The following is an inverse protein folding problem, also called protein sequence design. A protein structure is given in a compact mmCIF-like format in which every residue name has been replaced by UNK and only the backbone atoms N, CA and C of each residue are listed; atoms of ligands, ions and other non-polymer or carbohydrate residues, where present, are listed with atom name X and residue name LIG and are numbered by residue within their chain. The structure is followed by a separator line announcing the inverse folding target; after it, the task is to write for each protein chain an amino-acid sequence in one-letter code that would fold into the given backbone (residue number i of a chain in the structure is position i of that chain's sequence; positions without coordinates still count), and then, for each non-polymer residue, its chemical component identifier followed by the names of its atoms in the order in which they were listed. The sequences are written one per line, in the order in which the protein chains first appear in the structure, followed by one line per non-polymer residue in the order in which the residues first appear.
data_IF_206871927520
#
_entry.id   IF_206871927520
#
_cell.length_a   1.000
_cell.length_b   1.000
_cell.length_c   1.000
_cell.angle_alpha   90.00
_cell.angle_beta   90.00
_cell.angle_gamma   90.00
#
_symmetry.space_group_name_H-M   'P 1'
#
loop_
_entity.id
_entity.type
_entity.pdbx_description
1 polymer ?
#
# COMPACT_ATOMS: atom_id res chain seq x y z
N UNK A 1 25.72 16.62 38.31
CA UNK A 1 25.86 17.23 36.59
C UNK A 1 24.65 15.99 36.00
N UNK A 2 23.74 16.26 35.75
CA UNK A 2 22.34 16.08 35.44
C UNK A 2 22.52 15.68 34.17
N UNK A 3 23.07 14.84 33.42
CA UNK A 3 22.85 14.27 31.63
C UNK A 3 21.57 14.56 31.08
N UNK A 4 21.16 15.82 30.46
CA UNK A 4 20.56 16.13 29.80
C UNK A 4 20.38 15.48 28.36
N UNK A 5 19.66 14.07 28.93
CA UNK A 5 18.86 13.01 27.12
C UNK A 5 18.19 13.82 26.54
N UNK A 6 19.19 14.91 25.70
CA UNK A 6 18.30 15.15 24.33
C UNK A 6 17.62 13.76 23.96
N UNK A 7 16.37 13.75 23.86
CA UNK A 7 15.72 13.27 23.22
C UNK A 7 16.07 13.80 21.61
N UNK A 8 17.06 12.85 21.05
CA UNK A 8 17.39 13.07 19.47
C UNK A 8 16.08 13.01 18.69
N UNK A 9 15.95 13.94 18.13
CA UNK A 9 14.57 13.91 16.90
C UNK A 9 14.83 12.94 16.17
N UNK A 10 14.00 12.13 15.71
CA UNK A 10 14.04 10.90 14.49
C UNK A 10 15.02 11.59 13.01
N UNK A 11 14.43 12.83 13.31
CA UNK A 11 15.50 13.57 11.70
C UNK A 11 16.90 13.13 12.40
N UNK A 12 17.30 13.47 13.51
CA UNK A 12 18.68 13.95 13.72
C UNK A 12 19.19 11.95 14.20
N UNK A 13 18.60 11.15 14.09
CA UNK A 13 18.77 9.63 14.21
C UNK A 13 19.12 8.90 12.40
N UNK A 14 18.10 9.52 11.39
CA UNK A 14 18.43 9.19 10.08
C UNK A 14 19.50 9.87 9.60
N UNK A 15 20.61 9.00 8.65
CA UNK A 15 21.29 9.62 7.64
C UNK A 15 20.67 10.10 6.48
N UNK A 16 21.49 11.26 5.79
CA UNK A 16 20.93 12.08 4.61
C UNK A 16 20.58 11.28 3.59
N UNK A 17 19.51 10.50 2.81
CA UNK A 17 19.92 10.53 1.56
C UNK A 17 18.97 11.59 0.38
N UNK A 18 20.20 11.84 -0.28
CA UNK A 18 20.20 12.76 -1.50
C UNK A 18 19.86 11.97 -2.92
N UNK A 19 18.96 12.63 -3.23
CA UNK A 19 18.19 12.37 -4.88
C UNK A 19 19.16 11.81 -5.63
N UNK A 20 19.01 10.57 -6.67
CA UNK A 20 20.02 10.23 -7.83
C UNK A 20 19.39 11.27 -8.79
N UNK A 21 20.45 11.48 -9.58
CA UNK A 21 20.49 12.27 -10.79
C UNK A 21 19.85 10.77 -11.76
N UNK A 22 19.10 11.48 -13.01
CA UNK A 22 18.96 10.40 -14.11
C UNK A 22 17.48 9.88 -14.52
N UNK A 23 17.37 8.65 -15.19
CA UNK A 23 16.21 8.92 -16.09
C UNK A 23 16.28 7.26 -15.28
N UNK A 24 15.61 6.78 -14.48
CA UNK A 24 15.09 5.87 -14.33
C UNK A 24 13.84 5.37 -14.24
N UNK A 25 13.04 3.62 -14.40
CA UNK A 25 12.24 3.49 -14.52
C UNK A 25 11.50 4.07 -12.90
N UNK A 26 9.83 4.13 -13.38
CA UNK A 26 9.02 4.63 -12.11
C UNK A 26 8.78 3.22 -11.55
N UNK A 27 8.72 3.34 -9.48
CA UNK A 27 8.77 2.10 -9.09
C UNK A 27 7.35 2.50 -7.92
N UNK A 28 6.14 1.80 -8.27
CA UNK A 28 4.87 2.11 -7.35
C UNK A 28 5.09 0.94 -6.36
N UNK A 29 4.45 1.11 -4.85
CA UNK A 29 4.61 0.07 -3.79
C UNK A 29 2.99 -0.32 -4.40
N UNK A 30 2.85 -1.82 -4.16
CA UNK A 30 1.70 -2.68 -4.81
C UNK A 30 0.88 -2.66 -4.04
N UNK A 31 1.28 -1.76 -2.42
CA UNK A 31 -0.09 -1.87 -1.70
C UNK A 31 -1.14 -0.54 -2.45
N UNK A 32 -0.10 0.42 -2.50
CA UNK A 32 -1.25 1.51 -2.91
C UNK A 32 -1.75 1.28 -4.03
N UNK A 33 -1.37 0.70 -5.24
CA UNK A 33 -1.86 -0.18 -5.81
C UNK A 33 -3.25 -0.68 -5.80
N UNK A 34 -3.50 -1.36 -4.95
CA UNK A 34 -4.52 -2.41 -4.28
C UNK A 34 -5.69 -1.73 -3.84
N UNK A 35 -5.56 -0.90 -3.21
CA UNK A 35 -6.39 -0.21 -1.77
C UNK A 35 -6.40 1.20 -2.16
N UNK A 36 -7.58 1.77 -1.78
CA UNK A 36 -7.88 3.40 -1.77
C UNK A 36 -7.42 4.47 -0.57
N UNK A 37 -6.00 4.20 -0.63
CA UNK A 37 -5.89 5.46 -0.32
C UNK A 37 -5.00 6.81 0.00
N UNK A 38 -6.11 7.08 -0.96
CA UNK A 38 -6.25 8.47 -2.01
C UNK A 38 -7.34 8.92 -2.60
N UNK A 39 -7.88 10.89 -2.32
CA UNK A 39 -8.81 11.24 -2.96
C UNK A 39 -9.12 11.10 -4.85
N UNK A 40 -9.93 10.46 -5.29
CA UNK A 40 -9.90 10.36 -6.78
C UNK A 40 -10.27 11.85 -7.44
N UNK A 41 -10.93 12.51 -7.00
CA UNK A 41 -11.34 13.75 -7.27
C UNK A 41 -9.96 15.22 -6.99
N UNK A 42 -10.14 15.84 -7.57
CA UNK A 42 -9.01 17.35 -7.58
C UNK A 42 -9.93 18.61 -6.64
N UNK A 43 -11.15 17.90 -6.10
CA UNK A 43 -11.94 18.99 -5.49
C UNK A 43 -10.99 18.01 -4.10
N UNK A 44 -11.60 19.32 -3.07
CA UNK A 44 -10.73 18.86 -1.57
C UNK A 44 -12.08 18.01 -1.43
N UNK A 45 -11.15 17.25 -0.59
CA UNK A 45 -11.73 16.23 0.38
C UNK A 45 -11.57 16.05 1.64
N UNK A 46 -12.61 15.99 3.13
CA UNK A 46 -12.20 16.04 3.79
C UNK A 46 -13.25 14.88 4.65
N UNK A 47 -14.35 14.04 3.62
CA UNK A 47 -15.03 13.10 4.10
C UNK A 47 -13.97 11.70 4.32
N UNK A 48 -13.99 11.08 5.34
CA UNK A 48 -12.84 9.95 5.19
C UNK A 48 -13.23 8.49 4.04
N UNK A 49 -12.33 8.11 3.53
CA UNK A 49 -12.14 6.82 3.04
C UNK A 49 -12.04 5.83 4.97
N UNK A 50 -13.22 4.87 4.27
CA UNK A 50 -13.41 3.91 5.27
C UNK A 50 -13.53 3.16 4.46
N UNK A 51 -12.91 1.39 4.52
CA UNK A 51 -12.41 0.76 3.90
C UNK A 51 -12.25 -0.44 4.28
N UNK A 52 -12.76 -1.77 4.13
CA UNK A 52 -13.10 -3.49 4.76
C UNK A 52 -13.23 -3.89 3.59
N UNK A 53 -12.53 -5.02 3.54
CA UNK A 53 -12.55 -6.46 2.70
C UNK A 53 -11.94 -7.40 2.78
N UNK A 54 -12.42 -8.36 3.56
CA UNK A 54 -11.48 -9.75 4.34
C UNK A 54 -11.30 -8.96 5.52
N UNK A 55 -10.28 -9.43 6.01
CA UNK A 55 -9.02 -9.21 7.04
C UNK A 55 -8.55 -7.85 6.67
N UNK A 56 -8.57 -6.95 5.94
CA UNK A 56 -8.04 -5.31 5.47
C UNK A 56 -8.64 -4.48 5.77
N UNK A 57 -8.55 -3.72 6.94
CA UNK A 57 -9.26 -2.11 7.42
C UNK A 57 -8.41 -1.10 6.83
N UNK A 58 -8.92 -0.26 6.09
CA UNK A 58 -7.94 0.90 6.09
C UNK A 58 -9.25 2.44 6.52
N UNK A 59 -8.59 3.31 6.73
CA UNK A 59 -9.20 4.34 7.10
C UNK A 59 -8.28 5.48 6.90
N UNK A 60 -8.72 6.43 6.33
CA UNK A 60 -7.74 8.03 5.74
C UNK A 60 -8.83 8.60 5.67
N UNK A 61 -8.24 9.54 6.98
CA UNK A 61 -9.08 10.97 7.84
C UNK A 61 -8.13 11.95 7.19
N UNK A 62 -8.79 13.14 6.72
CA UNK A 62 -8.14 14.39 6.30
C UNK A 62 -8.15 15.56 7.50
N UNK A 63 -7.31 16.29 7.42
CA UNK A 63 -7.58 18.10 8.28
C UNK A 63 -8.28 18.64 7.21
N UNK A 64 -9.09 19.79 7.52
CA UNK A 64 -10.62 20.41 7.22
C UNK A 64 -9.47 21.33 6.63
N UNK A 65 -7.98 21.63 6.75
CA UNK A 65 -7.35 22.92 6.26
C UNK A 65 -6.93 22.47 4.79
N UNK A 66 -6.19 21.38 4.38
CA UNK A 66 -5.37 21.18 3.58
C UNK A 66 -6.24 19.78 2.78
N UNK A 67 -7.18 19.19 3.51
CA UNK A 67 -8.12 18.00 2.98
C UNK A 67 -7.38 16.86 2.44
N UNK A 68 -7.79 15.79 2.24
CA UNK A 68 -6.92 14.33 2.04
C UNK A 68 -6.17 14.49 0.61
N UNK A 69 -4.95 13.93 0.83
CA UNK A 69 -4.17 13.47 -0.10
C UNK A 69 -5.09 12.75 -1.20
N UNK A 70 -4.21 13.44 -2.35
CA UNK A 70 -4.93 12.92 -3.95
C UNK A 70 -4.37 12.03 -4.21
N UNK A 71 -5.29 11.43 -5.30
CA UNK A 71 -4.24 10.78 -6.16
C UNK A 71 -2.66 11.21 -7.14
N UNK A 72 -3.04 12.33 -7.24
CA UNK A 72 -1.86 13.25 -8.04
C UNK A 72 -0.76 13.64 -6.79
N UNK A 73 -0.82 13.45 -5.71
CA UNK A 73 -0.11 13.79 -4.84
C UNK A 73 1.28 12.18 -4.48
N UNK A 74 0.31 10.67 -4.45
CA UNK A 74 0.88 10.07 -5.26
C UNK A 74 2.30 9.78 -5.55
N UNK A 75 2.54 10.64 -7.25
CA UNK A 75 3.54 11.17 -8.02
C UNK A 75 4.96 11.36 -7.16
N UNK A 76 4.50 11.73 -5.73
CA UNK A 76 5.61 12.22 -4.87
C UNK A 76 6.37 10.71 -4.33
N UNK A 77 5.07 9.91 -3.93
CA UNK A 77 5.68 8.50 -3.01
C UNK A 77 6.50 7.83 -3.99
N UNK A 78 5.69 8.09 -5.71
CA UNK A 78 6.57 6.63 -7.02
C UNK A 78 7.77 7.31 -6.87
N UNK A 79 7.96 9.09 -6.71
CA UNK A 79 9.33 9.63 -7.21
C UNK A 79 10.30 8.93 -5.92
N UNK A 80 9.32 9.01 -4.50
CA UNK A 80 10.45 8.07 -3.46
C UNK A 80 10.55 6.50 -3.62
N UNK A 81 9.88 6.20 -3.87
CA UNK A 81 10.17 4.64 -4.12
C UNK A 81 10.96 4.38 -5.38
N UNK A 82 10.75 4.90 -6.57
CA UNK A 82 12.05 4.84 -7.54
C UNK A 82 13.29 5.15 -7.17
N UNK A 83 13.76 6.14 -6.51
CA UNK A 83 15.26 6.62 -5.80
C UNK A 83 15.59 5.65 -4.70
N UNK A 84 14.65 5.21 -3.86
CA UNK A 84 15.17 4.01 -2.83
C UNK A 84 15.54 2.82 -3.44
N UNK A 85 14.37 2.41 -4.33
CA UNK A 85 14.91 1.52 -5.02
C UNK A 85 16.25 1.44 -6.17
N UNK A 86 16.46 2.24 -6.83
CA UNK A 86 17.45 2.59 -7.96
C UNK A 86 18.80 2.45 -6.97
N UNK A 87 18.78 3.31 -5.76
CA UNK A 87 20.05 3.78 -4.56
C UNK A 87 20.51 1.79 -4.03
N UNK A 88 19.16 1.66 -3.91
CA UNK A 88 19.70 0.10 -3.34
C UNK A 88 19.87 -1.15 -4.47
N UNK A 89 19.22 -0.82 -5.57
CA UNK A 89 19.91 -1.61 -6.79
C UNK A 89 21.47 -1.70 -7.33
N UNK A 90 21.75 -0.03 -7.14
CA UNK A 90 23.37 0.15 -7.09
C UNK A 90 23.97 -0.17 -6.07
N UNK A 91 23.72 -0.69 -5.21
CA UNK A 91 24.61 -0.86 -3.51
C UNK A 91 24.75 0.38 -2.86
N UNK A 92 23.91 1.51 -3.21
CA UNK A 92 23.72 2.69 -2.47
C UNK A 92 23.39 2.63 -1.35
N UNK A 93 23.86 3.91 -0.22
CA UNK A 93 22.69 3.48 1.46
C UNK A 93 21.83 4.37 1.17
N UNK A 94 20.44 3.49 1.38
CA UNK A 94 19.13 4.16 1.30
C UNK A 94 18.60 5.13 2.49
N UNK A 95 17.91 5.94 2.91
CA UNK A 95 17.01 6.28 4.45
C UNK A 95 15.96 6.98 3.96
N UNK A 96 15.09 7.15 4.97
CA UNK A 96 14.34 7.82 5.06
C UNK A 96 14.00 9.31 4.93
N UNK A 97 15.02 9.62 5.34
CA UNK A 97 15.10 11.01 5.25
C UNK A 97 15.64 11.60 4.08
N UNK A 98 14.84 11.84 2.84
CA UNK A 98 15.16 12.21 1.54
C UNK A 98 15.09 13.90 1.40
N UNK A 99 16.92 13.69 0.55
CA UNK A 99 16.32 15.64 0.29
C UNK A 99 16.66 15.38 -1.65
N UNK A 100 15.79 16.57 -1.72
CA UNK A 100 16.03 16.45 -3.23
C UNK A 100 15.42 18.22 -3.50
N UNK A 101 15.63 18.49 -5.02
CA UNK A 101 15.23 19.84 -5.27
C UNK A 101 14.11 20.13 -5.75
N UNK A 102 13.02 20.52 -5.89
CA UNK A 102 11.65 20.69 -6.36
C UNK A 102 11.90 20.57 -8.00
N UNK A 103 12.80 20.81 -8.62
CA UNK A 103 13.46 20.87 -10.16
C UNK A 103 13.73 19.24 -10.44
N UNK A 104 14.18 18.58 -9.54
CA UNK A 104 14.24 17.18 -9.61
C UNK A 104 13.15 16.22 -9.52
N UNK A 105 12.33 16.68 -8.40
CA UNK A 105 10.95 15.81 -8.37
C UNK A 105 10.17 16.33 -9.39
N UNK A 106 9.57 17.50 -10.09
CA UNK A 106 8.58 17.59 -10.45
C UNK A 106 9.28 17.25 -12.13
N UNK A 107 10.66 17.73 -12.49
CA UNK A 107 11.02 16.55 -14.23
C UNK A 107 10.92 15.41 -14.01
N UNK A 108 11.16 14.50 -12.55
CA UNK A 108 10.94 13.00 -12.84
C UNK A 108 9.27 12.67 -13.08
N UNK A 109 8.46 13.73 -12.29
CA UNK A 109 7.27 13.30 -12.27
C UNK A 109 6.41 14.04 -14.06
N UNK A 110 7.20 14.37 -14.70
CA UNK A 110 6.37 15.01 -15.82
C UNK A 110 5.76 16.27 -15.47
N UNK A 111 5.98 17.03 -14.49
CA UNK A 111 5.75 18.60 -14.77
C UNK A 111 6.38 19.39 -14.94
N UNK A 112 5.64 20.83 -14.88
CA UNK A 112 6.33 22.03 -15.41
C UNK A 112 7.04 22.80 -13.90
N UNK A 113 8.40 23.33 -13.77
CA UNK A 113 8.93 23.70 -12.92
C UNK A 113 8.41 25.22 -12.77
N UNK A 114 7.53 25.66 -12.82
CA UNK A 114 7.06 27.00 -12.61
C UNK A 114 6.94 27.53 -11.35
N UNK A 115 7.03 28.87 -10.99
CA UNK A 115 6.40 29.25 -9.87
C UNK A 115 4.96 28.35 -9.33
N UNK A 116 3.95 28.24 -9.81
CA UNK A 116 3.07 27.30 -9.57
C UNK A 116 3.17 26.28 -9.49
N UNK A 117 3.99 25.38 -10.37
CA UNK A 117 3.89 24.15 -9.98
C UNK A 117 4.91 23.97 -8.65
N UNK A 118 5.76 24.68 -8.46
CA UNK A 118 6.23 24.89 -7.32
C UNK A 118 5.53 24.81 -5.70
N UNK A 119 4.38 25.81 -5.98
CA UNK A 119 3.26 26.06 -4.84
C UNK A 119 2.14 24.85 -5.14
N UNK A 120 2.31 24.04 -6.05
CA UNK A 120 1.30 22.71 -5.84
C UNK A 120 2.23 21.58 -5.29
N UNK A 121 3.94 21.56 -5.61
CA UNK A 121 4.50 21.06 -5.05
C UNK A 121 4.41 20.94 -3.47
N UNK A 122 4.43 22.10 -2.70
CA UNK A 122 4.34 22.31 -1.36
C UNK A 122 3.16 22.14 -1.12
N UNK A 123 2.08 22.29 -1.54
CA UNK A 123 0.24 22.21 -1.46
C UNK A 123 0.37 20.57 -0.91
N UNK A 124 0.71 19.47 -2.19
CA UNK A 124 0.86 18.22 -2.21
C UNK A 124 1.65 17.69 -0.90
N UNK A 125 3.06 18.33 -0.73
CA UNK A 125 3.62 17.90 0.37
C UNK A 125 2.94 18.19 2.20
N UNK A 126 1.83 19.08 2.23
CA UNK A 126 1.06 19.96 2.85
C UNK A 126 0.24 18.44 3.00
N UNK A 127 -0.48 18.39 1.79
CA UNK A 127 -1.89 16.96 1.97
C UNK A 127 -0.90 15.92 2.35
N UNK A 128 0.01 15.43 1.57
CA UNK A 128 0.53 13.58 2.43
C UNK A 128 0.91 14.03 3.86
N UNK A 129 1.58 15.05 4.40
CA UNK A 129 1.77 15.04 5.45
C UNK A 129 0.76 15.09 6.81
N UNK A 130 -0.29 16.02 6.32
CA UNK A 130 -1.69 16.24 7.58
C UNK A 130 -2.87 14.89 6.85
N UNK A 131 -2.46 14.37 5.70
CA UNK A 131 -3.32 13.21 5.64
C UNK A 131 -3.16 12.16 6.87
N UNK A 132 -3.83 11.47 7.61
CA UNK A 132 -3.47 10.93 8.56
C UNK A 132 -4.50 9.00 7.83
N UNK A 133 -3.57 7.91 8.28
CA UNK A 133 -4.00 6.63 7.89
C UNK A 133 -4.10 5.57 8.70
N UNK A 134 -4.57 4.76 8.59
CA UNK A 134 -4.76 3.59 9.60
C UNK A 134 -5.21 2.26 8.99
N UNK A 135 -4.13 1.53 8.84
CA UNK A 135 -4.42 0.12 8.23
C UNK A 135 -4.36 -1.06 8.81
N UNK A 136 -4.77 -1.92 8.90
CA UNK A 136 -4.19 -3.45 9.15
C UNK A 136 -3.50 -4.16 7.86
N UNK A 137 -2.94 -3.64 7.08
CA UNK A 137 -2.17 -4.30 5.95
C UNK A 137 -0.22 -4.20 6.95
N UNK A 138 -0.09 -5.46 6.30
CA UNK A 138 1.06 -6.02 6.98
C UNK A 138 1.47 -5.87 8.40
N UNK A 139 0.07 -6.04 9.02
CA UNK A 139 0.05 -6.28 10.44
C UNK A 139 0.10 -7.66 10.88
N UNK A 140 0.70 -8.36 11.31
CA UNK A 140 0.46 -10.48 11.17
C UNK A 140 -0.48 -10.09 12.57
N UNK A 141 -0.55 -9.24 13.64
CA UNK A 141 -1.24 -9.64 15.16
C UNK A 141 -2.81 -9.11 14.10
N UNK A 142 -3.68 -10.06 14.65
CA UNK A 142 -5.19 -9.86 14.16
C UNK A 142 -5.64 -8.29 15.20
N UNK A 143 -6.33 -7.55 14.53
CA UNK A 143 -6.96 -6.34 15.57
C UNK A 143 -5.58 -5.49 15.43
N UNK A 144 -4.42 -5.69 15.53
CA UNK A 144 -3.42 -4.58 14.99
C UNK A 144 -3.78 -3.66 13.65
N UNK A 145 -3.34 -2.11 14.39
CA UNK A 145 -3.64 -1.48 13.22
C UNK A 145 -2.56 -0.36 13.17
N UNK A 146 -1.63 0.08 12.40
CA UNK A 146 -0.58 0.92 11.93
C UNK A 146 -1.43 2.48 11.78
N UNK A 147 -0.88 3.28 12.26
CA UNK A 147 -1.20 4.41 11.97
C UNK A 147 0.28 5.61 11.56
N UNK A 148 0.08 6.20 10.61
CA UNK A 148 0.92 6.92 9.94
C UNK A 148 0.35 8.47 9.34
N UNK A 149 1.23 8.88 8.51
CA UNK A 149 0.98 10.01 7.23
C UNK A 149 1.94 9.67 6.15
N UNK A 150 1.80 10.05 5.16
CA UNK A 150 2.18 9.68 3.83
C UNK A 150 4.02 10.24 3.97
N UNK A 151 4.06 11.23 4.62
CA UNK A 151 5.30 12.14 4.98
C UNK A 151 5.06 12.68 6.62
N UNK A 152 6.32 11.72 7.00
CA UNK A 152 5.83 11.92 8.67
C UNK A 152 6.66 13.78 8.99
N UNK A 153 7.63 14.61 8.02
CA UNK A 153 8.10 15.76 8.29
C UNK A 153 8.29 16.17 6.85
N UNK A 154 8.69 17.56 6.77
CA UNK A 154 9.08 18.16 5.97
C UNK A 154 9.61 19.68 6.09
N UNK A 155 10.73 19.64 4.72
CA UNK A 155 11.25 21.04 5.25
C UNK A 155 11.77 21.94 4.15
N UNK A 156 11.45 22.70 3.49
CA UNK A 156 12.32 23.23 2.89
C UNK A 156 14.02 24.26 3.27
N UNK A 157 14.57 23.27 2.47
CA UNK A 157 16.01 24.43 2.98
C UNK A 157 16.30 25.27 2.41
N UNK A 158 16.91 26.31 3.08
CA UNK A 158 17.66 27.60 2.23
C UNK A 158 19.33 27.12 2.76
N UNK A 159 19.99 28.06 1.84
CA UNK A 159 21.48 28.12 1.85
C UNK A 159 22.18 29.18 2.96
N UNK A 160 23.65 29.21 2.89
CA UNK A 160 23.68 30.44 3.86
C UNK A 160 23.73 31.98 3.43
N UNK A 161 22.75 31.97 2.12
CA UNK A 161 22.38 32.94 1.70
C UNK A 161 21.02 33.69 1.77
N UNK A 162 20.32 32.61 2.52
CA UNK A 162 19.05 33.20 2.56
C UNK A 162 18.16 32.39 1.20
N UNK A 163 18.77 31.36 0.36
CA UNK A 163 18.21 31.16 -0.91
C UNK A 163 17.39 29.77 -0.63
N UNK A 164 16.17 29.67 -1.51
CA UNK A 164 16.11 28.42 -0.79
C UNK A 164 17.25 27.06 -2.11
N UNK A 165 17.45 26.23 -1.15
CA UNK A 165 18.10 25.49 -1.17
C UNK A 165 17.92 23.43 -1.42
N UNK A 166 16.63 23.44 -1.92
CA UNK A 166 15.49 22.00 -1.92
C UNK A 166 14.95 21.97 -0.69
N UNK A 167 14.46 20.87 -0.78
CA UNK A 167 13.16 20.27 0.29
C UNK A 167 13.87 18.55 0.75
N UNK A 168 13.65 18.97 1.84
CA UNK A 168 13.89 17.25 2.92
C UNK A 168 12.68 16.85 3.66
N UNK A 169 12.50 15.74 3.42
CA UNK A 169 10.91 14.60 3.47
C UNK A 169 11.92 13.28 3.91
N UNK A 170 10.88 13.29 5.58
CA UNK A 170 10.94 12.17 6.51
C UNK A 170 9.95 11.04 5.69
N UNK A 171 9.91 10.07 4.70
CA UNK A 171 8.86 8.94 4.92
C UNK A 171 8.75 8.09 5.61
N UNK A 172 7.40 7.86 5.78
CA UNK A 172 6.78 7.00 6.94
C UNK A 172 7.94 5.46 6.77
N UNK A 173 8.48 4.29 7.96
CA UNK A 173 8.89 3.68 8.23
C UNK A 173 7.91 2.52 7.31
N UNK A 174 6.77 2.49 7.76
CA UNK A 174 5.62 1.81 6.83
C UNK A 174 6.05 1.68 5.78
N UNK A 175 5.94 2.55 5.04
CA UNK A 175 6.10 3.11 3.29
C UNK A 175 7.27 2.32 2.89
N UNK A 176 8.57 2.70 3.60
CA UNK A 176 10.00 2.87 3.14
C UNK A 176 10.13 1.12 3.65
N UNK A 177 9.70 0.57 4.16
CA UNK A 177 9.89 -0.99 4.79
C UNK A 177 9.14 -1.48 3.13
N UNK A 178 8.41 -1.31 2.90
CA UNK A 178 7.17 -2.13 1.41
C UNK A 178 8.49 -1.39 0.49
N UNK A 179 9.28 -0.42 0.46
CA UNK A 179 9.75 -0.54 -0.89
C UNK A 179 10.64 -1.24 -1.25
N UNK A 180 11.55 -1.15 0.46
CA UNK A 180 12.91 -2.32 0.47
C UNK A 180 12.38 -3.48 -0.12
N UNK A 181 11.11 -3.82 0.22
CA UNK A 181 11.14 -5.46 -0.15
C UNK A 181 10.65 -5.67 -1.96
N UNK A 182 11.39 -6.72 -2.64
CA UNK A 182 11.49 -6.28 -3.85
C UNK A 182 10.24 -6.95 -4.44
N UNK A 183 9.45 -7.99 -3.65
CA UNK A 183 8.00 -8.38 -3.97
C UNK A 183 7.20 -7.48 -3.79
N UNK A 184 7.18 -6.38 -3.22
CA UNK A 184 6.31 -5.67 -2.97
C UNK A 184 5.77 -4.53 -3.77
N UNK A 185 6.71 -4.46 -4.86
CA UNK A 185 7.02 -3.24 -5.76
C UNK A 185 7.08 -3.41 -6.96
N UNK A 186 5.98 -2.83 -8.26
CA UNK A 186 5.89 -2.95 -9.34
C UNK A 186 6.81 -1.57 -9.59
N UNK A 187 7.55 -1.80 -10.93
CA UNK A 187 7.51 -1.21 -12.29
C UNK A 187 6.29 -0.03 -12.94
N UNK A 188 6.73 0.67 -12.97
CA UNK A 188 5.35 1.13 -13.98
C UNK A 188 5.88 1.75 -15.40
N UNK A 189 5.04 2.06 -16.37
CA UNK A 189 5.16 3.03 -17.70
C UNK A 189 4.88 4.36 -16.93
N UNK A 190 6.28 4.89 -17.76
CA UNK A 190 6.56 6.36 -17.52
C UNK A 190 5.29 7.43 -17.74
N UNK A 191 4.58 6.93 -19.04
CA UNK A 191 2.91 7.34 -19.41
C UNK A 191 2.35 7.54 -18.42
N UNK A 192 2.18 6.65 -17.46
CA UNK A 192 1.53 6.89 -16.03
C UNK A 192 1.07 8.71 -16.09
N UNK A 193 2.43 9.30 -15.72
CA UNK A 193 2.42 10.81 -15.39
C UNK A 193 1.35 11.58 -16.18
N UNK A 194 1.64 11.07 -17.67
CA UNK A 194 0.36 12.43 -18.30
C UNK A 194 -1.53 11.94 -18.07
N UNK A 195 -1.40 10.82 -17.09
CA UNK A 195 -2.85 10.57 -16.96
C UNK A 195 -3.80 12.15 -16.03
N UNK A 196 -4.48 12.39 -16.83
CA UNK A 196 -4.45 13.32 -16.10
C UNK A 196 -6.10 13.21 -15.25
N UNK A 197 -6.84 12.44 -15.77
CA UNK A 197 -8.26 11.77 -14.36
C UNK A 197 -7.91 11.08 -13.22
N UNK A 198 -8.25 11.15 -12.30
CA UNK A 198 -7.98 10.35 -10.85
C UNK A 198 -8.60 9.41 -10.76
N UNK A 199 -9.44 8.81 -11.63
CA UNK A 199 -10.53 7.70 -11.83
C UNK A 199 -9.40 6.24 -12.65
N UNK A 200 -8.48 7.23 -13.89
CA UNK A 200 -7.91 6.63 -14.33
C UNK A 200 -6.60 5.95 -13.95
N UNK A 201 -5.57 7.43 -13.28
CA UNK A 201 -4.58 6.85 -12.79
C UNK A 201 -4.98 5.71 -11.50
N UNK A 202 -6.08 5.75 -10.80
CA UNK A 202 -6.55 4.65 -9.87
C UNK A 202 -6.63 3.39 -11.23
N UNK A 203 -7.62 3.44 -11.84
CA UNK A 203 -7.28 2.12 -12.55
C UNK A 203 -6.44 1.70 -13.07
N UNK A 204 -5.37 2.49 -13.35
CA UNK A 204 -4.16 2.19 -13.92
C UNK A 204 -3.03 1.32 -13.00
N UNK A 205 -3.24 1.55 -11.85
CA UNK A 205 -2.69 1.18 -10.56
C UNK A 205 -3.33 -0.21 -10.69
N UNK A 206 -4.46 -0.34 -10.55
CA UNK A 206 -5.06 -1.50 -10.52
C UNK A 206 -5.25 -2.59 -11.20
N UNK A 207 -5.01 -2.01 -12.57
CA UNK A 207 -5.05 -3.08 -13.51
C UNK A 207 -3.45 -3.36 -13.67
N UNK A 208 -2.52 -2.33 -13.56
CA UNK A 208 -0.76 -2.65 -13.28
C UNK A 208 -0.50 -4.25 -12.37
N UNK A 209 -0.89 -3.97 -11.74
CA UNK A 209 -1.32 -5.12 -9.85
C UNK A 209 -1.92 -6.26 -10.39
N UNK A 210 -2.79 -6.50 -11.24
CA UNK A 210 -3.16 -7.59 -11.56
C UNK A 210 -3.18 -7.79 -12.86
N UNK A 211 -1.95 -7.29 -14.24
CA UNK A 211 -2.12 -7.30 -15.25
C UNK A 211 -0.88 -8.35 -15.08
N UNK A 212 0.12 -8.26 -14.25
CA UNK A 212 1.76 -9.40 -14.03
C UNK A 212 1.60 -10.58 -14.59
N UNK A 213 0.35 -11.33 -13.70
CA UNK A 213 0.25 -12.91 -13.39
C UNK A 213 -0.49 -13.39 -14.48
N UNK A 214 -1.42 -12.76 -15.38
CA UNK A 214 -2.11 -13.06 -16.06
C UNK A 214 -2.52 -12.86 -17.59
N UNK A 215 -1.81 -13.67 -18.25
CA UNK A 215 -1.79 -13.83 -19.79
C UNK A 215 -3.28 -13.53 -20.34
N UNK A 216 -4.32 -14.30 -20.25
CA UNK A 216 -5.52 -14.10 -20.64
C UNK A 216 -6.52 -12.88 -19.82
N UNK A 217 -5.69 -11.76 -19.84
CA UNK A 217 -6.15 -10.84 -18.59
C UNK A 217 -7.18 -10.96 -17.45
N UNK A 218 -7.91 -9.56 -16.98
CA UNK A 218 -8.60 -10.08 -15.78
C UNK A 218 -9.89 -9.82 -16.09
N UNK A 219 -10.78 -9.70 -15.54
CA UNK A 219 -12.51 -9.50 -15.09
C UNK A 219 -12.28 -8.35 -14.07
N UNK A 220 -13.14 -7.72 -13.82
CA UNK A 220 -13.82 -6.78 -12.77
C UNK A 220 -15.06 -6.54 -12.55
N UNK A 221 -16.45 -6.46 -11.98
CA UNK A 221 -17.53 -6.17 -11.50
C UNK A 221 -17.64 -5.01 -11.34
N UNK A 222 -17.94 -3.87 -12.11
CA UNK A 222 -18.32 -2.61 -12.14
C UNK A 222 -18.41 -1.85 -10.85
N UNK A 223 -19.58 -2.92 -9.56
CA UNK A 223 -20.13 -2.39 -8.23
C UNK A 223 -18.55 -3.06 -7.50
N UNK A 224 -18.04 -3.96 -7.97
CA UNK A 224 -17.12 -4.21 -6.93
C UNK A 224 -15.48 -3.17 -7.16
N UNK A 225 -15.55 -2.29 -8.58
CA UNK A 225 -14.50 -1.48 -8.77
C UNK A 225 -15.07 0.20 -8.43
N UNK A 226 -16.45 0.37 -7.90
CA UNK A 226 -17.21 1.49 -7.58
C UNK A 226 -16.54 1.70 -5.84
N UNK A 227 -16.43 0.52 -5.31
CA UNK A 227 -15.96 -0.03 -4.03
C UNK A 227 -14.65 -0.48 -3.68
N UNK A 228 -14.39 -0.72 -4.36
CA UNK A 228 -12.61 -0.64 -4.33
C UNK A 228 -12.19 0.75 -4.44
N UNK A 229 -12.93 1.62 -5.44
CA UNK A 229 -11.92 2.75 -5.40
C UNK A 229 -12.63 3.89 -4.40
N UNK A 230 -13.01 3.63 -3.00
CA UNK A 230 -13.46 4.73 -2.18
C UNK A 230 -14.06 5.50 -2.92
N UNK A 231 -14.24 5.59 -3.95
CA UNK A 231 -14.96 7.06 -4.78
C UNK A 231 -16.97 7.39 -3.95
N UNK A 232 -16.67 9.13 -3.77
CA UNK A 232 -18.09 9.24 -3.50
C UNK A 232 -19.02 9.59 -4.65
N UNK A 233 -18.27 9.43 -6.15
CA UNK A 233 -19.21 9.69 -6.78
C UNK A 233 -20.35 8.96 -6.83
N UNK A 234 -22.00 8.84 -7.03
CA UNK A 234 -22.69 7.78 -7.23
C UNK A 234 -22.48 6.98 -8.39
N UNK A 235 -22.76 5.50 -8.26
CA UNK A 235 -22.33 4.80 -9.12
C UNK A 235 -22.79 4.53 -10.45
N UNK A 236 -24.12 5.25 -11.00
CA UNK A 236 -24.26 5.81 -12.01
C UNK A 236 -22.94 6.81 -12.70
N UNK A 237 -22.72 7.43 -12.37
CA UNK A 237 -21.57 8.37 -12.36
C UNK A 237 -20.04 7.55 -12.72
N UNK A 238 -20.04 7.36 -11.78
CA UNK A 238 -18.42 5.99 -11.43
C UNK A 238 -18.86 5.38 -13.02
N UNK A 239 -19.86 4.40 -13.16
CA UNK A 239 -19.57 3.73 -14.41
C UNK A 239 -20.03 4.36 -15.73
N UNK A 240 -20.67 5.36 -15.92
CA UNK A 240 -20.50 6.61 -16.58
C UNK A 240 -18.51 6.62 -17.02
N UNK A 241 -18.12 7.57 -16.24
CA UNK A 241 -16.82 7.33 -16.66
C UNK A 241 -16.02 6.57 -16.63
N UNK A 242 -16.11 5.44 -16.06
CA UNK A 242 -15.48 4.36 -16.71
C UNK A 242 -15.60 3.65 -17.98
N UNK A 243 -16.88 3.67 -18.12
CA UNK A 243 -17.20 3.34 -19.57
C UNK A 243 -16.74 4.51 -20.63
N UNK A 244 -16.17 5.80 -20.15
CA UNK A 244 -15.81 6.91 -21.05
C UNK A 244 -14.09 6.43 -20.72
N UNK A 245 -13.95 5.90 -20.33
CA UNK A 245 -12.20 5.69 -19.71
C UNK A 245 -11.90 4.37 -20.85
N UNK A 246 -12.52 3.00 -20.67
CA UNK A 246 -12.79 2.21 -21.88
C UNK A 246 -13.42 2.90 -23.08
N UNK A 247 -13.81 3.50 -23.49
CA UNK A 247 -13.69 4.19 -24.82
C UNK A 247 -12.22 4.94 -25.22
N UNK A 248 -12.29 5.75 -24.43
CA UNK A 248 -10.52 6.46 -24.87
C UNK A 248 -9.36 5.36 -24.69
N UNK A 249 -9.05 4.56 -23.97
CA UNK A 249 -8.41 3.63 -24.32
C UNK A 249 -6.85 4.68 -23.46
N UNK A 250 -6.94 4.94 -22.55
CA UNK A 250 -5.70 5.68 -21.71
C UNK A 250 -4.83 5.24 -21.21
N UNK A 251 -4.94 4.02 -21.38
CA UNK A 251 -4.01 3.09 -20.52
C UNK A 251 -2.93 2.62 -20.72
N UNK A 252 -1.57 2.88 -20.34
CA UNK A 252 -0.76 2.59 -20.90
C UNK A 252 -0.34 1.15 -20.65
N UNK A 253 0.30 0.31 -21.76
CA UNK A 253 0.32 -1.14 -22.17
C UNK A 253 -0.51 -2.23 -21.61
N UNK A 254 -2.29 -1.28 -21.76
CA UNK A 254 -3.21 -1.92 -21.39
C UNK A 254 -4.04 -1.93 -22.62
N UNK A 255 -5.13 -2.65 -23.00
CA UNK A 255 -6.32 -2.63 -23.53
C UNK A 255 -7.22 -2.71 -22.53
N UNK A 256 -8.65 -2.24 -22.53
CA UNK A 256 -9.47 -2.06 -21.98
C UNK A 256 -11.05 -2.83 -22.74
N UNK A 257 -11.75 -3.76 -22.32
CA UNK A 257 -12.90 -3.97 -23.03
C UNK A 257 -14.28 -3.87 -21.68
N UNK A 258 -15.19 -3.73 -22.57
CA UNK A 258 -17.14 -3.66 -22.08
C UNK A 258 -17.31 -4.88 -21.69
N UNK A 259 -17.55 -6.10 -20.99
CA UNK A 259 -18.04 -7.23 -21.14
C UNK A 259 -19.63 -6.93 -20.65
N UNK A 260 -20.59 -7.47 -20.87
CA UNK A 260 -22.09 -7.75 -20.69
C UNK A 260 -22.09 -9.16 -19.89
N UNK A 261 -22.09 -9.71 -18.84
CA UNK A 261 -23.00 -11.06 -18.94
C UNK A 261 -24.36 -10.91 -19.16
N UNK A 262 -24.89 -12.31 -19.02
CA UNK A 262 -26.30 -12.39 -19.75
C UNK A 262 -27.12 -11.98 -18.40
N UNK A 263 -26.50 -11.57 -17.15
CA UNK A 263 -26.97 -11.51 -15.98
C UNK A 263 -27.39 -10.27 -16.01
N UNK A 264 -27.00 -9.08 -16.95
CA UNK A 264 -27.02 -7.90 -16.66
C UNK A 264 -25.47 -7.26 -15.91
N UNK A 265 -25.08 -8.10 -15.51
CA UNK A 265 -23.74 -7.42 -15.20
C UNK A 265 -22.52 -6.71 -16.08
N UNK A 266 -22.12 -5.90 -15.66
CA UNK A 266 -21.11 -5.25 -16.40
C UNK A 266 -19.76 -5.36 -15.88
N UNK A 267 -19.18 -5.95 -16.74
CA UNK A 267 -17.86 -6.41 -16.28
C UNK A 267 -16.76 -5.07 -16.82
N UNK A 268 -15.55 -5.22 -16.46
CA UNK A 268 -14.40 -4.41 -17.43
C UNK A 268 -13.40 -5.40 -17.33
N UNK A 269 -13.02 -5.83 -18.47
CA UNK A 269 -12.28 -6.61 -18.74
C UNK A 269 -10.43 -5.81 -18.84
N UNK A 270 -9.48 -6.37 -19.01
CA UNK A 270 -8.17 -6.04 -19.51
C UNK A 270 -7.23 -6.99 -20.32
N UNK A 271 -6.14 -6.57 -20.72
CA UNK A 271 -5.60 -7.36 -21.53
C UNK A 271 -3.97 -6.85 -21.76
N UNK A 272 -2.51 -7.08 -21.36
CA UNK A 272 -1.62 -6.29 -21.28
C UNK A 272 -1.67 -6.44 -22.89
N UNK A 273 -1.10 -5.07 -23.46
CA UNK A 273 -0.79 -4.70 -25.34
C UNK A 273 0.53 -5.90 -25.03
N UNK A 274 1.01 -6.30 -26.17
CA UNK A 274 1.93 -6.64 -26.58
C UNK A 274 3.32 -5.91 -26.50
N UNK A 275 3.84 -6.06 -26.04
CA UNK A 275 5.38 -5.03 -25.75
C UNK A 275 5.48 -4.68 -27.33
N UNK A 276 5.02 -3.47 -27.75
CA UNK A 276 5.91 -2.43 -29.23
C UNK A 276 7.05 -2.04 -28.61
N UNK A 277 8.28 -2.86 -28.54
CA UNK A 277 9.91 -2.48 -28.06
C UNK A 277 9.77 -3.16 -26.88
N UNK A 278 11.66 -3.33 -26.95
CA UNK A 278 12.24 -4.07 -26.35
C UNK A 278 12.02 -4.25 -25.21
N UNK A 279 12.00 -5.54 -24.46
CA UNK A 279 11.15 -5.43 -23.24
C UNK A 279 12.13 -4.56 -21.89
N UNK A 280 11.34 -3.93 -21.21
CA UNK A 280 12.06 -3.72 -20.03
C UNK A 280 12.29 -5.41 -19.14
N UNK A 281 13.29 -5.61 -18.70
CA UNK A 281 13.72 -6.84 -18.19
C UNK A 281 12.46 -6.80 -16.90
N UNK A 282 11.99 -7.74 -16.71
CA UNK A 282 10.92 -8.21 -15.47
C UNK A 282 11.48 -9.04 -14.85
N UNK A 283 13.17 -9.44 -14.59
CA UNK A 283 14.17 -9.71 -13.74
C UNK A 283 15.15 -8.86 -13.53
N UNK A 284 15.40 -8.38 -12.43
CA UNK A 284 16.08 -7.98 -11.60
C UNK A 284 17.09 -8.54 -11.54
N UNK A 285 18.67 -9.21 -12.33
CA UNK A 285 19.42 -9.48 -12.02
C UNK A 285 19.79 -9.47 -10.36
N UNK A 286 19.64 -10.47 -9.81
CA UNK A 286 19.55 -11.13 -8.27
C UNK A 286 21.14 -11.50 -8.76
N UNK A 287 22.33 -10.26 -8.02
CA UNK A 287 23.34 -10.78 -8.40
C UNK A 287 23.80 -11.61 -6.87
N UNK A 288 23.61 -13.00 -7.29
CA UNK A 288 23.87 -13.59 -5.93
C UNK A 288 23.90 -15.01 -6.60
N UNK A 289 25.20 -15.30 -6.59
CA UNK A 289 25.94 -17.02 -6.93
C UNK A 289 25.04 -17.59 -6.71
N UNK A 290 24.79 -18.31 -7.88
CA UNK A 290 24.33 -19.99 -8.39
C UNK A 290 25.21 -20.93 -7.41
N UNK A 291 23.92 -21.59 -6.56
CA UNK A 291 24.00 -22.89 -6.65
C UNK A 291 23.09 -23.00 -5.35
N UNK A 292 21.57 -23.39 -5.50
CA UNK A 292 20.84 -24.54 -4.51
C UNK A 292 20.57 -25.61 -5.20
N UNK A 293 21.22 -27.38 -5.18
CA UNK A 293 20.62 -28.37 -5.47
C UNK A 293 19.29 -28.28 -5.66
N UNK A 294 18.33 -28.92 -6.13
CA UNK A 294 17.01 -29.31 -6.93
C UNK A 294 17.33 -31.00 -6.05
N UNK A 295 16.89 -30.88 -4.97
CA UNK A 295 16.47 -32.32 -4.70
C UNK A 295 14.73 -32.70 -5.23
N UNK A 296 14.56 -32.81 -6.36
CA UNK A 296 13.54 -33.40 -6.77
C UNK A 296 13.06 -34.82 -6.47
N UNK A 297 12.57 -35.48 -5.79
CA UNK A 297 11.90 -37.05 -5.57
C UNK A 297 10.52 -37.01 -6.24
N UNK A 298 10.47 -37.51 -7.28
CA UNK A 298 8.91 -37.86 -7.66
C UNK A 298 7.72 -38.64 -7.17
N UNK A 299 6.68 -38.04 -7.69
CA UNK A 299 5.40 -39.09 -8.04
C UNK A 299 4.94 -39.02 -6.49
N UNK A 300 3.71 -39.08 -6.78
CA UNK A 300 2.11 -39.34 -7.21
C UNK A 300 1.61 -38.78 -7.10
N UNK A 301 0.49 -39.08 -8.58
CA UNK A 301 -1.26 -39.30 -8.43
C UNK A 301 -1.52 -38.98 -10.05
N UNK A 302 -1.37 -39.90 -11.00
CA UNK A 302 -2.29 -39.58 -12.11
C UNK A 302 -3.72 -40.13 -12.28
N UNK A 303 -4.22 -39.20 -12.97
CA UNK A 303 -5.97 -39.87 -12.89
C UNK A 303 -6.09 -40.07 -14.28
N UNK A 304 -7.35 -41.20 -14.53
CA UNK A 304 -7.46 -41.69 -15.93
C UNK A 304 -8.37 -40.99 -16.64
N UNK A 305 -8.07 -40.92 -17.84
CA UNK A 305 -8.63 -40.83 -19.12
C UNK A 305 -9.76 -41.58 -19.12
N UNK A 306 -11.27 -40.71 -19.54
CA UNK A 306 -12.29 -41.63 -20.54
C UNK A 306 -12.16 -40.75 -21.65
N UNK A 307 -12.23 -41.67 -22.52
CA UNK A 307 -12.23 -41.00 -23.86
C UNK A 307 -13.04 -40.26 -25.07
N UNK A 308 -13.40 -39.99 -25.90
CA UNK A 308 -14.61 -40.17 -27.05
C UNK A 308 -15.14 -38.81 -27.66
N UNK A 309 -14.27 -38.06 -28.15
CA UNK A 309 -15.20 -36.99 -29.09
C UNK A 309 -16.60 -37.44 -30.16
N UNK A 310 -17.50 -36.69 -30.81
CA UNK A 310 -17.01 -35.30 -31.37
C UNK A 310 -18.63 -34.55 -31.33
N UNK A 311 -17.88 -32.98 -31.22
CA UNK A 311 -19.81 -32.54 -31.63
C UNK A 311 -19.28 -31.18 -32.26
N UNK A 312 -19.14 -30.06 -33.11
CA UNK A 312 -19.02 -28.94 -33.65
C UNK A 312 -20.43 -28.79 -33.18
N UNK A 313 -20.04 -27.07 -32.10
CA UNK A 313 -20.48 -26.02 -32.55
C UNK A 313 -20.08 -24.64 -31.65
N UNK A 314 -19.85 -23.67 -32.28
CA UNK A 314 -19.29 -22.11 -31.49
C UNK A 314 -19.70 -22.43 -29.53
N UNK A 315 -18.63 -22.32 -29.11
CA UNK A 315 -18.60 -22.46 -27.91
C UNK A 315 -18.21 -21.15 -26.65
N UNK A 316 -19.19 -20.55 -26.28
CA UNK A 316 -18.64 -19.28 -25.39
C UNK A 316 -17.71 -19.75 -24.75
N UNK A 317 -16.19 -18.69 -24.68
CA UNK A 317 -15.04 -18.40 -23.43
C UNK A 317 -15.83 -18.79 -22.32
N UNK A 318 -15.06 -20.12 -21.73
CA UNK A 318 -15.02 -20.43 -20.12
C UNK A 318 -15.02 -19.26 -19.19
N UNK A 319 -16.08 -19.09 -18.69
CA UNK A 319 -15.83 -18.10 -17.84
C UNK A 319 -15.25 -18.55 -16.24
N UNK A 320 -14.05 -17.49 -15.76
CA UNK A 320 -13.65 -17.62 -14.44
C UNK A 320 -14.65 -17.43 -13.77
N UNK A 321 -15.58 -18.38 -13.35
CA UNK A 321 -16.75 -18.75 -12.60
C UNK A 321 -15.90 -18.88 -11.16
N UNK A 322 -15.19 -19.23 -10.92
CA UNK A 322 -14.07 -19.15 -9.12
C UNK A 322 -13.62 -18.46 -8.49
N UNK A 323 -13.21 -17.33 -8.77
CA UNK A 323 -12.27 -15.75 -8.37
C UNK A 323 -13.09 -14.92 -7.80
N UNK A 324 -14.11 -15.27 -7.51
CA UNK A 324 -15.19 -14.18 -6.19
C UNK A 324 -15.32 -14.81 -5.22
N UNK A 325 -14.17 -15.67 -4.41
CA UNK A 325 -14.16 -16.16 -2.83
C UNK A 325 -13.18 -16.13 -2.55
N UNK A 326 -12.44 -16.61 -3.53
CA UNK A 326 -10.91 -16.69 -2.93
C UNK A 326 -9.57 -15.83 -3.80
N UNK A 327 -9.26 -14.80 -3.45
CA UNK A 327 -8.11 -14.10 -3.84
C UNK A 327 -7.21 -13.11 -2.32
N UNK A 328 -7.03 -13.93 -1.40
CA UNK A 328 -6.49 -13.23 -0.46
C UNK A 328 -5.53 -14.59 0.66
N UNK A 329 -5.21 -15.59 0.04
CA UNK A 329 -4.31 -16.74 0.79
C UNK A 329 -3.00 -17.35 -0.20
N UNK A 330 -1.93 -17.20 0.42
CA UNK A 330 -1.12 -18.91 1.22
C UNK A 330 0.21 -17.55 1.01
N UNK A 331 0.39 -17.56 2.45
CA UNK A 331 1.87 -18.02 3.24
C UNK A 331 1.70 -18.91 4.32
N UNK A 332 2.10 -19.46 3.77
CA UNK A 332 2.56 -21.01 4.73
C UNK A 332 3.31 -20.21 5.96
N UNK A 333 1.84 -20.69 7.54
CA UNK A 333 2.88 -20.98 8.93
C UNK A 333 3.64 -22.17 8.92
N UNK A 334 4.86 -21.66 9.32
CA UNK A 334 5.60 -22.50 9.63
C UNK A 334 5.83 -23.16 11.35
N UNK A 335 4.53 -23.62 11.48
CA UNK A 335 4.82 -23.54 12.98
C UNK A 335 5.53 -24.65 13.82
N UNK A 336 6.83 -23.95 14.46
CA UNK A 336 8.15 -25.34 15.23
C UNK A 336 7.36 -25.49 16.31
N UNK A 337 6.45 -26.63 16.58
CA UNK A 337 6.55 -27.37 17.92
C UNK A 337 7.79 -27.60 18.64
N UNK A 338 8.27 -26.58 19.67
CA UNK A 338 9.20 -27.84 20.78
C UNK A 338 8.72 -29.31 21.36
N UNK A 339 9.35 -30.16 21.41
CA UNK A 339 9.26 -31.03 22.21
C UNK A 339 9.57 -31.19 23.71
N UNK A 340 8.65 -31.37 24.51
CA UNK A 340 9.12 -31.41 26.03
C UNK A 340 10.39 -32.90 26.14
N UNK A 341 10.77 -32.36 27.13
CA UNK A 341 10.99 -32.92 28.33
C UNK A 341 11.43 -34.56 27.80
N UNK A 342 12.47 -35.22 28.57
CA UNK A 342 13.23 -36.12 28.91
C UNK A 342 13.55 -36.35 30.25
N UNK A 343 13.54 -36.92 30.86
CA UNK A 343 14.37 -37.30 32.17
C UNK A 343 15.67 -37.68 32.58
N UNK A 344 16.19 -37.35 33.64
CA UNK A 344 17.34 -38.05 34.40
C UNK A 344 18.62 -36.76 34.79
N UNK A 345 18.86 -36.67 35.99
CA UNK A 345 19.13 -37.12 37.68
C UNK A 345 19.86 -36.45 37.94
N UNK A 346 19.60 -36.26 39.96
CA UNK A 346 20.08 -36.21 40.91
C UNK A 346 20.97 -35.22 41.35
N UNK A 347 20.91 -34.87 42.80
CA UNK A 347 21.27 -34.38 44.04
C UNK A 347 21.35 -33.16 44.55
N UNK A 348 20.66 -33.06 46.01
CA UNK A 348 21.27 -32.38 46.99
C UNK A 348 21.23 -30.94 46.90
N UNK A 349 20.71 -30.06 47.48
CA UNK A 349 20.48 -30.19 49.11
C UNK A 349 19.40 -28.65 49.49
N UNK A 350 19.11 -28.96 50.72
CA UNK A 350 18.74 -28.14 52.38
C UNK A 350 18.09 -27.11 51.69
N UNK A 351 17.04 -26.49 52.58
CA UNK A 351 16.44 -26.60 53.80
C UNK A 351 15.62 -25.42 54.36
N UNK A 352 14.68 -25.42 55.46
CA UNK A 352 14.19 -24.16 55.79
C UNK A 352 13.30 -23.05 55.35
N UNK A 353 12.12 -22.75 55.82
CA UNK A 353 11.36 -22.70 56.99
C UNK A 353 9.50 -22.61 56.83
N UNK A 354 8.97 -22.50 57.39
CA UNK A 354 7.58 -21.73 58.47
C UNK A 354 6.63 -20.40 57.52
N UNK A 355 6.02 -20.89 57.32
CA UNK A 355 4.58 -20.71 58.71
C UNK A 355 4.15 -19.44 57.98
N UNK A 356 2.96 -18.86 58.44
CA UNK A 356 1.77 -19.28 58.72
C UNK A 356 0.18 -18.60 57.56
N UNK A 357 -0.62 -19.28 57.81
CA UNK A 357 -2.00 -19.28 58.53
C UNK A 357 -2.54 -17.50 58.50
N UNK A 358 -3.65 -17.09 58.42
CA UNK A 358 -5.08 -17.63 58.33
C UNK A 358 -6.61 -16.73 57.88
N UNK A 359 -7.51 -17.07 57.40
CA UNK A 359 -9.10 -16.97 57.59
C UNK A 359 -9.06 -14.80 57.86
N UNK A 360 -10.31 -14.24 57.41
CA UNK A 360 -11.79 -14.99 57.27
C UNK A 360 -12.60 -13.93 56.62
N UNK A 361 -13.50 -14.36 55.85
CA UNK A 361 -14.87 -13.87 55.67
C UNK A 361 -15.15 -12.49 55.35
N UNK A 362 -16.27 -12.04 54.53
CA UNK A 362 -17.54 -11.79 54.39
C UNK A 362 -17.88 -10.31 53.80
N UNK A 363 -17.94 -10.10 52.51
CA UNK A 363 -19.74 -9.67 52.33
C UNK A 363 -20.43 -8.48 52.58
N UNK A 364 -21.09 -7.76 51.52
CA UNK A 364 -22.68 -6.76 51.63
C UNK A 364 -22.05 -5.50 51.68
N UNK A 365 -22.07 -4.59 51.00
CA UNK A 365 -23.59 -4.26 49.74
C UNK A 365 -23.53 -2.68 49.73
N UNK A 366 -24.31 -2.12 48.56
CA UNK A 366 -24.79 -0.87 48.24
C UNK A 366 -26.46 -0.77 49.05
N UNK A 367 -26.39 0.41 48.69
CA UNK A 367 -26.93 1.28 48.04
C UNK A 367 -27.43 2.82 48.02
N UNK A 368 -27.29 3.61 47.28
CA UNK A 368 -28.39 4.81 47.00
C UNK A 368 -28.05 6.44 46.96
N UNK A 369 -28.52 7.53 46.71
CA UNK A 369 -28.74 8.59 46.02
C UNK A 369 -30.69 9.23 45.75
N UNK A 370 -30.48 9.96 46.53
CA UNK A 370 -30.88 11.45 45.69
C UNK A 370 -30.21 13.19 46.51
N UNK A 371 -30.38 13.85 46.31
CA UNK A 371 -30.97 14.75 44.65
C UNK A 371 -31.65 15.94 45.39
N UNK A 372 -31.23 16.79 44.73
CA UNK A 372 -32.24 18.75 44.38
C UNK A 372 -31.39 19.64 45.33
N UNK A 373 -31.74 20.97 44.38
CA UNK A 373 -31.25 22.20 43.71
C UNK A 373 -32.41 23.32 44.61
N UNK A 374 -32.13 24.52 45.05
CA UNK A 374 -31.94 25.86 44.39
C UNK A 374 -30.97 26.66 43.68
N UNK A 375 -30.63 27.24 42.93
CA UNK A 375 -30.87 28.71 42.33
C UNK A 375 -30.47 30.13 43.23
N UNK A 376 -30.15 30.63 42.69
CA UNK A 376 -30.70 32.09 43.06
C UNK A 376 -29.44 33.10 42.27
N UNK A 377 -28.86 33.75 41.74
CA UNK A 377 -27.57 35.29 41.24
C UNK A 377 -28.53 36.02 41.34
N UNK A 378 -28.31 37.68 41.94
CA UNK A 378 -27.93 38.15 40.76
C UNK A 378 -26.64 38.45 39.89
#
# INVERSE_FOLDING_TARGET
MTVRRRSLSERGQLDLFRALPGDFAPRDAQDLMAYPFFSLAKSKRIAPIDFAAGNVSIRVEAVPDHGMATIWDADILIWAASQIVEARDSGLRTSRLMAATPYEILTYVGRGTGLRDYQRLKAALDRLQSTTISTSIRQPVEGRRHRFSWINEWQERTDHSGRPDGIEMIVPDWFYQAVLDDALVLTIDRTYFDLTGGLDRWLYRLVRKHGGRQRDGWRFDFRHLHQKSGSLSPFKRFAFELRDIIRRQPLPGYSLFLEAEVGGRMLLAFEPLAPCGKPVDGLVLSGTRTIVLSGTGGSCYQEPKPGLTPGTHSGNRALNLESNKESSLTVSVGVKNAPSATRDQLASDRGCSQEAASDRSRSFGLPWVPGVKPEDTP
#
